data_IF_041005788162
#
_entry.id   IF_041005788162
#
_cell.length_a   1.000
_cell.length_b   1.000
_cell.length_c   1.000
_cell.angle_alpha   90.00
_cell.angle_beta   90.00
_cell.angle_gamma   90.00
#
_symmetry.space_group_name_H-M   'P 1'
#
loop_
_entity.id
_entity.type
_entity.pdbx_description
1 polymer ?
#
# COMPACT_ATOMS: atom_id res chain seq x y z
N UNK A 1 1.67 -14.72 -24.01
CA UNK A 1 2.90 -14.95 -22.50
C UNK A 1 2.76 -13.32 -22.09
N UNK A 2 2.64 -13.10 -20.96
CA UNK A 2 2.49 -12.31 -20.27
C UNK A 2 4.19 -11.94 -19.63
N UNK A 3 4.62 -10.74 -19.71
CA UNK A 3 5.99 -10.77 -19.38
C UNK A 3 6.33 -10.56 -18.30
N UNK A 4 7.28 -10.50 -17.36
CA UNK A 4 7.72 -10.08 -16.15
C UNK A 4 7.39 -9.08 -15.56
N UNK A 5 7.38 -8.02 -16.60
CA UNK A 5 6.74 -6.59 -16.29
C UNK A 5 5.56 -6.23 -16.03
N UNK A 6 4.61 -6.78 -17.04
CA UNK A 6 3.39 -7.09 -17.05
C UNK A 6 2.44 -7.27 -15.57
N UNK A 7 3.76 -8.89 -15.12
CA UNK A 7 3.49 -8.89 -13.66
C UNK A 7 3.67 -7.78 -12.55
N UNK A 8 5.17 -7.37 -12.66
CA UNK A 8 5.15 -6.20 -11.53
C UNK A 8 4.30 -5.32 -11.73
N UNK A 9 3.81 -4.53 -12.79
CA UNK A 9 3.08 -3.36 -13.00
C UNK A 9 1.52 -3.76 -12.64
N UNK A 10 1.22 -4.97 -12.63
CA UNK A 10 -0.27 -5.47 -11.86
C UNK A 10 0.12 -5.73 -10.58
N UNK A 11 1.18 -5.99 -9.86
CA UNK A 11 1.32 -6.31 -8.81
C UNK A 11 1.63 -4.87 -7.80
N UNK A 12 2.20 -4.02 -8.52
CA UNK A 12 2.10 -2.39 -8.31
C UNK A 12 0.71 -1.84 -8.05
N UNK A 13 -0.20 -1.70 -9.04
CA UNK A 13 -1.28 -2.14 -9.19
C UNK A 13 -2.40 -1.99 -8.22
N UNK A 14 -1.93 -3.59 -7.79
CA UNK A 14 -3.00 -4.29 -6.39
C UNK A 14 -2.54 -3.51 -5.20
N UNK A 15 -1.38 -3.07 -5.25
CA UNK A 15 -0.50 -2.93 -3.56
C UNK A 15 -1.08 -0.98 -3.30
N UNK A 16 -1.20 -0.63 -5.03
CA UNK A 16 -1.31 1.16 -4.32
C UNK A 16 -3.13 0.97 -4.55
N UNK A 17 -4.17 -0.25 -4.68
CA UNK A 17 -5.20 0.23 -4.66
C UNK A 17 -5.59 -0.44 -3.02
N UNK A 18 -4.75 -1.07 -2.47
CA UNK A 18 -4.56 -1.72 -1.13
C UNK A 18 -4.61 -0.59 -0.55
N UNK A 19 -3.22 0.01 -0.61
CA UNK A 19 -2.65 1.39 -0.01
C UNK A 19 -3.22 2.48 0.31
N UNK A 20 -4.14 2.89 -1.20
CA UNK A 20 -4.89 3.82 -1.37
C UNK A 20 -6.71 3.17 0.00
N UNK A 21 -6.72 2.09 0.08
CA UNK A 21 -8.18 2.03 0.54
C UNK A 21 -7.75 2.05 2.36
N UNK A 22 -6.17 1.17 2.75
CA UNK A 22 -6.55 1.74 3.88
C UNK A 22 -6.11 2.66 4.40
N UNK A 23 -5.30 4.19 3.80
CA UNK A 23 -4.96 5.10 4.05
C UNK A 23 -6.45 6.01 4.17
N UNK A 24 -7.45 5.46 3.36
CA UNK A 24 -8.82 6.01 3.64
C UNK A 24 -9.52 5.59 4.48
N UNK A 25 -9.86 4.40 4.96
CA UNK A 25 -10.02 4.38 6.59
C UNK A 25 -9.58 4.41 7.57
N UNK A 26 -8.10 4.28 7.37
CA UNK A 26 -6.82 5.03 8.59
C UNK A 26 -7.76 6.79 8.59
N UNK A 27 -7.64 7.33 8.00
CA UNK A 27 -7.94 8.80 7.63
C UNK A 27 -9.35 9.29 8.58
N UNK A 28 -10.76 8.37 7.86
CA UNK A 28 -11.62 7.79 8.35
C UNK A 28 -11.97 7.28 10.50
N UNK A 29 -10.83 6.13 10.67
CA UNK A 29 -10.44 6.01 11.76
C UNK A 29 -10.10 7.07 12.74
N UNK A 30 -9.24 8.03 12.79
CA UNK A 30 -8.75 9.22 13.30
C UNK A 30 -9.86 10.57 13.35
N UNK A 31 -10.44 11.06 12.09
CA UNK A 31 -11.68 11.64 12.37
C UNK A 31 -12.42 11.27 13.21
N UNK A 32 -12.86 10.06 13.27
CA UNK A 32 -13.57 9.54 14.73
C UNK A 32 -13.01 9.68 15.97
N UNK A 33 -11.56 10.02 16.28
CA UNK A 33 -11.09 9.20 17.27
C UNK A 33 -10.49 8.27 17.71
N UNK A 34 -10.26 6.82 16.58
CA UNK A 34 -10.31 5.74 17.06
C UNK A 34 -8.55 5.45 16.45
N UNK A 35 -7.95 5.84 17.74
CA UNK A 35 -6.26 6.28 17.40
C UNK A 35 -6.10 4.66 17.16
N UNK A 36 -6.46 3.33 18.01
CA UNK A 36 -5.76 1.95 17.87
C UNK A 36 -6.22 1.35 16.72
N UNK A 37 -7.42 1.54 15.97
CA UNK A 37 -8.19 1.45 14.21
C UNK A 37 -7.51 2.47 13.06
N UNK A 38 -7.06 3.38 13.38
CA UNK A 38 -6.05 4.20 12.34
C UNK A 38 -4.85 3.46 12.46
N UNK A 39 -4.56 2.98 13.54
CA UNK A 39 -3.15 2.77 13.89
C UNK A 39 -3.13 1.30 12.94
N UNK A 40 -4.08 0.21 13.12
CA UNK A 40 -4.02 -0.99 12.44
C UNK A 40 -4.13 -0.46 11.26
N UNK A 41 -4.57 0.11 10.23
CA UNK A 41 -4.99 0.68 9.03
C UNK A 41 -3.28 0.91 8.46
N UNK A 42 -3.03 1.45 9.71
CA UNK A 42 -1.27 2.09 9.00
C UNK A 42 -0.53 0.47 9.12
N UNK A 43 -0.98 0.14 10.15
CA UNK A 43 0.42 -1.02 10.13
C UNK A 43 0.07 -2.29 8.87
N UNK A 44 -1.29 -2.79 8.42
CA UNK A 44 -1.76 -3.02 7.25
C UNK A 44 -1.21 -2.91 6.34
N UNK A 45 -1.11 -1.17 6.11
CA UNK A 45 -0.74 -0.58 4.82
C UNK A 45 0.93 -0.46 4.89
N UNK A 46 1.80 -0.76 5.49
CA UNK A 46 2.97 -1.02 5.97
C UNK A 46 3.32 -2.52 5.72
N UNK A 47 2.61 -3.55 5.98
CA UNK A 47 2.48 -4.91 5.56
C UNK A 47 2.18 -5.36 4.25
N UNK A 48 1.63 -4.61 3.57
CA UNK A 48 1.59 -4.81 1.98
C UNK A 48 2.74 -4.09 1.37
N UNK A 49 3.35 -3.54 1.98
CA UNK A 49 5.17 -3.12 1.04
C UNK A 49 5.75 -3.94 1.81
N UNK A 50 5.86 -4.97 2.38
CA UNK A 50 6.78 -5.85 3.16
C UNK A 50 6.44 -7.33 2.31
N UNK A 51 5.19 -7.46 1.89
CA UNK A 51 5.11 -8.55 1.15
C UNK A 51 5.05 -8.69 -0.47
N UNK A 52 5.19 -7.59 -1.10
CA UNK A 52 4.80 -7.53 -2.54
C UNK A 52 6.26 -7.23 -3.28
N UNK A 53 6.79 -8.79 -3.60
CA UNK A 53 7.49 -8.97 -4.56
C UNK A 53 8.23 -7.68 -5.67
N UNK A 54 8.05 -6.43 -5.31
CA UNK A 54 8.64 -5.71 -6.16
C UNK A 54 9.60 -5.31 -6.12
N UNK A 55 10.28 -4.81 -7.47
CA UNK A 55 11.96 -4.69 -7.84
C UNK A 55 12.25 -3.38 -7.22
N UNK A 56 13.33 -3.28 -7.17
CA UNK A 56 13.51 -1.97 -6.20
C UNK A 56 13.43 -0.70 -6.79
N UNK A 57 12.53 -0.84 -7.99
CA UNK A 57 12.53 0.96 -9.02
C UNK A 57 11.26 0.68 -8.40
N UNK A 58 9.83 -0.43 -8.28
CA UNK A 58 8.70 -0.29 -8.28
C UNK A 58 8.37 -0.08 -6.68
N UNK A 59 9.91 -0.81 -5.82
CA UNK A 59 9.53 -0.35 -4.52
C UNK A 59 9.97 1.24 -4.41
N UNK A 60 10.53 2.03 -4.70
CA UNK A 60 10.42 3.28 -4.50
C UNK A 60 9.64 4.05 -4.37
N UNK A 61 9.05 4.04 -6.11
CA UNK A 61 8.03 4.69 -6.71
C UNK A 61 6.59 4.60 -5.84
N UNK A 62 6.18 3.56 -4.89
CA UNK A 62 5.10 3.18 -4.24
C UNK A 62 5.57 4.04 -2.94
N UNK A 63 6.86 3.72 -2.17
CA UNK A 63 7.76 4.66 -1.26
C UNK A 63 7.50 5.71 -1.17
N UNK A 64 7.47 6.71 -2.21
CA UNK A 64 7.33 8.09 -2.43
C UNK A 64 5.97 8.73 -2.48
N UNK A 65 4.75 7.39 -2.85
CA UNK A 65 3.55 7.73 -3.14
C UNK A 65 2.94 7.82 -1.32
N UNK A 66 3.69 7.26 -0.50
CA UNK A 66 3.71 7.08 1.12
C UNK A 66 4.13 8.24 1.69
N UNK A 67 4.85 9.01 1.38
CA UNK A 67 5.65 10.42 1.76
C UNK A 67 4.71 11.31 2.05
#
# INVERSE_FOLDING_TARGET
MVSPMDDQDKLLDEAMGAVRGQAFQMKRCLDKGRLMDGLKHASNMLGELRTSLLSPKTYYELCILLS
#
